data_IF_371886249523
#
_entry.id   IF_371886249523
#
_cell.length_a   1.000
_cell.length_b   1.000
_cell.length_c   1.000
_cell.angle_alpha   90.00
_cell.angle_beta   90.00
_cell.angle_gamma   90.00
#
_symmetry.space_group_name_H-M   'P 1'
#
loop_
_entity.id
_entity.type
_entity.pdbx_description
1 polymer ?
#
# COMPACT_ATOMS: atom_id res chain seq x y z
N UNK A 1 16.77 -2.20 -18.00
CA UNK A 1 15.94 -2.85 -18.84
C UNK A 1 14.89 -1.77 -18.73
N UNK A 2 14.13 -1.46 -19.27
CA UNK A 2 13.16 -0.33 -20.12
C UNK A 2 11.83 -0.85 -19.64
N UNK A 3 11.19 0.24 -18.54
CA UNK A 3 9.84 0.00 -18.20
C UNK A 3 8.93 -0.23 -19.29
N UNK A 4 8.56 -1.36 -19.96
CA UNK A 4 7.48 -1.32 -20.44
C UNK A 4 6.06 -0.56 -19.92
N UNK A 5 5.93 0.39 -20.39
CA UNK A 5 3.78 1.16 -20.51
C UNK A 5 2.98 0.09 -20.85
N UNK A 6 2.67 -0.41 -19.55
CA UNK A 6 1.38 -1.12 -19.96
C UNK A 6 0.70 -0.47 -20.59
N UNK A 7 0.22 -0.42 -21.95
CA UNK A 7 -0.84 0.22 -22.28
C UNK A 7 -2.23 -0.40 -21.65
N UNK A 8 -3.07 0.42 -21.65
CA UNK A 8 -4.59 -0.22 -20.81
C UNK A 8 -5.31 -0.96 -21.80
N UNK A 9 -5.15 -1.28 -22.95
CA UNK A 9 -5.69 -1.95 -23.99
C UNK A 9 -5.19 -3.89 -23.63
N UNK A 10 -4.09 -3.86 -23.28
CA UNK A 10 -3.27 -5.26 -22.68
C UNK A 10 -3.68 -5.76 -21.44
N UNK A 11 -4.59 -4.92 -20.48
CA UNK A 11 -4.89 -4.93 -19.25
C UNK A 11 -6.55 -5.83 -18.86
N UNK A 12 -6.85 -5.32 -20.33
CA UNK A 12 -8.69 -5.78 -20.89
C UNK A 12 -8.77 -7.01 -21.40
N UNK A 13 -7.63 -7.14 -22.47
CA UNK A 13 -7.32 -7.98 -23.01
C UNK A 13 -6.97 -8.95 -22.17
N UNK A 14 -6.47 -9.01 -21.14
CA UNK A 14 -5.35 -10.38 -20.14
C UNK A 14 -6.75 -10.43 -18.83
N UNK A 15 -7.69 -9.28 -18.80
CA UNK A 15 -8.76 -9.87 -17.77
C UNK A 15 -9.94 -10.24 -18.53
N UNK A 16 -10.30 -10.12 -19.88
CA UNK A 16 -10.97 -10.98 -20.56
C UNK A 16 -11.04 -12.34 -20.94
N UNK A 17 -9.85 -12.60 -20.41
CA UNK A 17 -9.40 -14.17 -20.44
C UNK A 17 -9.85 -14.67 -19.17
N UNK A 18 -10.11 -14.16 -18.27
CA UNK A 18 -10.47 -14.68 -16.79
C UNK A 18 -11.93 -14.83 -16.75
N UNK A 19 -12.21 -13.70 -17.10
CA UNK A 19 -14.07 -12.73 -16.45
C UNK A 19 -14.35 -11.89 -17.33
N UNK A 20 -15.94 -12.03 -17.88
CA UNK A 20 -16.23 -11.03 -18.68
C UNK A 20 -15.90 -9.55 -17.98
N UNK A 21 -15.39 -8.74 -19.08
CA UNK A 21 -14.77 -7.14 -18.95
C UNK A 21 -16.08 -6.37 -19.59
N UNK A 22 -16.38 -5.31 -18.74
CA UNK A 22 -17.44 -4.16 -18.97
C UNK A 22 -16.70 -3.15 -18.72
N UNK A 23 -17.04 -2.01 -19.78
CA UNK A 23 -16.36 -0.86 -19.16
C UNK A 23 -18.05 0.40 -19.06
N UNK A 24 -17.65 1.12 -18.16
CA UNK A 24 -18.87 1.74 -17.82
C UNK A 24 -18.37 3.18 -17.66
N UNK A 25 -19.26 4.38 -18.19
CA UNK A 25 -19.32 5.84 -18.03
C UNK A 25 -19.23 6.27 -16.95
N UNK A 26 -18.58 7.11 -16.43
CA UNK A 26 -18.34 8.07 -14.89
C UNK A 26 -19.91 8.58 -14.89
N UNK A 27 -20.49 9.41 -16.02
CA UNK A 27 -22.17 9.46 -15.98
C UNK A 27 -22.74 8.61 -15.15
N UNK A 28 -22.94 6.84 -15.57
CA UNK A 28 -23.79 6.61 -15.80
C UNK A 28 -24.11 5.64 -14.21
N UNK A 29 -22.89 5.88 -13.64
CA UNK A 29 -22.43 5.14 -12.27
C UNK A 29 -22.76 6.52 -11.24
N UNK A 30 -22.71 7.83 -11.97
CA UNK A 30 -23.17 9.24 -11.06
C UNK A 30 -24.53 9.08 -10.62
N UNK A 31 -25.13 8.73 -11.91
CA UNK A 31 -26.90 8.87 -11.69
C UNK A 31 -27.24 7.80 -10.62
N UNK A 32 -27.02 6.38 -11.39
CA UNK A 32 -27.59 5.34 -10.25
C UNK A 32 -26.74 5.62 -8.56
N UNK A 33 -25.31 6.38 -8.31
CA UNK A 33 -25.69 6.70 -6.95
C UNK A 33 -26.48 7.65 -6.46
N UNK A 34 -27.45 8.52 -7.24
CA UNK A 34 -28.15 9.36 -6.95
C UNK A 34 -29.67 9.10 -6.70
N UNK A 35 -29.60 8.00 -7.70
CA UNK A 35 -30.78 7.36 -7.47
C UNK A 35 -31.45 6.42 -6.17
N UNK A 36 -29.78 5.55 -5.89
CA UNK A 36 -29.83 4.84 -4.44
C UNK A 36 -29.46 5.70 -3.41
N UNK A 37 -29.57 7.33 -3.47
CA UNK A 37 -29.04 8.12 -2.18
C UNK A 37 -27.74 7.95 -1.56
N UNK A 38 -26.80 7.49 -2.53
CA UNK A 38 -25.39 7.27 -1.84
C UNK A 38 -24.48 8.47 -2.09
N UNK A 39 -23.28 8.25 -0.37
CA UNK A 39 -22.83 9.41 -0.75
C UNK A 39 -21.61 9.51 -1.43
N UNK A 40 -21.11 10.36 -2.05
CA UNK A 40 -20.50 10.85 -3.22
C UNK A 40 -18.13 10.13 -2.44
N UNK A 41 -18.16 9.19 -2.25
CA UNK A 41 -16.90 8.87 -2.02
C UNK A 41 -16.43 7.52 -3.25
N UNK A 42 -15.07 7.35 -3.24
CA UNK A 42 -14.42 6.48 -3.72
C UNK A 42 -15.13 5.08 -3.92
N UNK A 43 -15.10 4.03 -2.62
CA UNK A 43 -16.09 3.03 -2.57
C UNK A 43 -17.11 3.08 -2.92
N UNK A 44 -17.86 3.96 -2.92
CA UNK A 44 -19.18 3.89 -3.23
C UNK A 44 -19.65 3.83 -4.89
N UNK A 45 -18.81 4.98 -5.50
CA UNK A 45 -18.44 4.81 -7.01
C UNK A 45 -17.67 3.43 -7.52
N UNK A 46 -16.81 2.58 -6.76
CA UNK A 46 -16.39 1.15 -7.06
C UNK A 46 -17.73 0.75 -6.84
N UNK A 47 -18.46 0.28 -6.00
CA UNK A 47 -19.63 -0.56 -5.46
C UNK A 47 -20.71 0.17 -6.43
N UNK A 48 -20.95 1.44 -7.10
CA UNK A 48 -21.90 1.37 -8.21
C UNK A 48 -21.60 0.35 -9.92
N UNK A 49 -19.95 0.86 -10.00
CA UNK A 49 -18.99 0.45 -11.16
C UNK A 49 -19.57 -1.30 -11.06
N UNK A 50 -19.35 -2.41 -9.99
CA UNK A 50 -20.18 -3.41 -9.63
C UNK A 50 -21.28 -4.26 -9.77
N UNK A 51 -22.32 -3.05 -9.94
CA UNK A 51 -23.38 -3.47 -9.39
C UNK A 51 -24.70 -2.45 -10.47
N UNK A 52 -23.86 -2.00 -11.46
CA UNK A 52 -24.98 -1.24 -12.32
C UNK A 52 -25.16 -2.15 -13.29
N UNK A 53 -24.65 -3.47 -13.73
CA UNK A 53 -25.43 -4.20 -15.01
C UNK A 53 -26.77 -5.25 -14.18
N UNK A 54 -26.58 -5.06 -13.04
CA UNK A 54 -27.78 -5.97 -12.56
C UNK A 54 -28.88 -4.61 -11.35
N UNK A 55 -28.37 -3.57 -11.79
CA UNK A 55 -28.77 -2.95 -10.49
C UNK A 55 -29.15 -2.79 -9.59
N UNK A 56 -28.33 -3.73 -8.96
CA UNK A 56 -28.83 -4.48 -7.25
C UNK A 56 -28.92 -3.09 -6.58
N UNK A 57 -29.54 -3.46 -5.28
CA UNK A 57 -29.25 -1.72 -4.50
C UNK A 57 -28.50 -3.12 -3.35
N UNK A 58 -26.90 -2.69 -2.73
CA UNK A 58 -26.56 -2.97 -2.00
C UNK A 58 -26.48 -2.17 -1.11
N UNK A 59 -26.47 -2.72 0.43
CA UNK A 59 -26.56 -1.64 1.18
C UNK A 59 -24.62 -1.13 1.79
N UNK A 60 -24.71 0.24 1.58
CA UNK A 60 -23.39 0.48 1.69
C UNK A 60 -23.20 0.80 3.23
N UNK A 61 -22.73 -0.14 3.60
CA UNK A 61 -21.87 0.30 5.19
C UNK A 61 -20.43 0.27 5.49
N UNK A 62 -19.98 1.80 5.62
CA UNK A 62 -18.20 1.91 5.40
C UNK A 62 -17.76 1.03 6.46
N UNK A 63 -18.33 0.47 7.64
CA UNK A 63 -17.58 -0.13 8.55
C UNK A 63 -17.14 -1.43 7.68
N UNK A 64 -17.97 -1.70 7.10
CA UNK A 64 -17.50 -2.79 6.49
C UNK A 64 -16.17 -3.32 5.27
N UNK A 65 -15.91 -1.72 4.98
CA UNK A 65 -14.67 -1.59 3.97
C UNK A 65 -13.57 -1.60 4.62
N UNK A 66 -12.64 -2.98 3.48
CA UNK A 66 -11.11 -3.22 4.50
C UNK A 66 -10.31 -2.58 3.38
N UNK A 67 -9.30 -1.44 4.51
CA UNK A 67 -8.25 -0.96 3.40
C UNK A 67 -6.79 -1.76 2.88
N UNK A 68 -6.96 -2.66 2.16
CA UNK A 68 -5.73 -3.50 1.79
C UNK A 68 -4.69 -2.75 1.37
N UNK A 69 -3.71 -2.76 2.13
CA UNK A 69 -2.27 -1.70 1.20
C UNK A 69 -1.35 -3.07 0.85
N UNK A 70 -1.16 -2.49 -0.22
CA UNK A 70 0.19 -3.54 -0.83
C UNK A 70 1.31 -2.65 -0.88
N UNK A 71 2.15 -3.82 -0.54
CA UNK A 71 3.93 -2.78 -0.36
C UNK A 71 3.92 -2.86 -1.59
N UNK A 72 4.46 -1.58 -2.40
CA UNK A 72 5.26 -1.13 -3.44
C UNK A 72 6.34 -2.79 -3.22
N UNK A 73 6.37 -3.30 -4.23
CA UNK A 73 7.96 -4.14 -4.12
C UNK A 73 8.70 -3.62 -4.77
N UNK A 74 10.17 -3.42 -3.83
CA UNK A 74 11.19 -2.59 -3.84
C UNK A 74 11.33 -2.27 -5.54
N UNK A 75 11.35 -1.52 -5.87
CA UNK A 75 11.55 -0.97 -7.44
C UNK A 75 13.57 -0.69 -7.51
N UNK A 76 13.78 -0.34 -6.37
CA UNK A 76 16.05 -0.17 -6.44
C UNK A 76 16.34 -1.28 -5.64
N UNK A 77 16.85 -2.16 -6.81
CA UNK A 77 17.71 -3.23 -6.60
C UNK A 77 19.03 -2.61 -5.62
N UNK A 78 19.68 -1.38 -5.57
CA UNK A 78 20.84 -0.89 -5.23
C UNK A 78 20.31 0.48 -4.47
N UNK A 79 20.27 0.18 -3.19
CA UNK A 79 20.15 1.68 -1.85
C UNK A 79 21.95 2.73 -2.82
N UNK A 80 21.71 3.16 -2.56
CA UNK A 80 22.83 4.37 -3.00
C UNK A 80 22.99 5.03 -1.41
N UNK A 81 24.22 5.56 -1.05
CA UNK A 81 24.43 5.86 0.08
C UNK A 81 24.30 7.63 -0.39
N UNK A 82 24.16 8.75 0.54
CA UNK A 82 24.90 9.84 0.61
C UNK A 82 25.84 10.02 -0.12
N UNK A 83 25.89 11.03 -1.20
CA UNK A 83 27.17 11.04 -1.55
C UNK A 83 28.74 11.26 -0.40
N UNK A 84 29.15 10.84 -0.50
CA UNK A 84 30.51 10.87 0.01
C UNK A 84 31.92 11.80 -0.33
N UNK A 85 32.70 13.04 0.56
CA UNK A 85 33.26 14.21 -0.78
C UNK A 85 34.41 13.08 -0.88
N UNK A 86 34.61 13.67 -1.91
CA UNK A 86 35.61 12.64 -3.23
C UNK A 86 35.07 11.59 -3.70
N UNK A 87 34.41 11.00 -3.27
CA UNK A 87 33.70 9.79 -3.69
C UNK A 87 32.11 9.67 -4.28
N UNK A 88 31.99 9.25 -5.27
CA UNK A 88 30.68 9.04 -6.22
C UNK A 88 29.63 8.42 -5.34
N UNK A 89 28.36 8.35 -6.38
CA UNK A 89 27.55 7.36 -5.29
C UNK A 89 28.37 6.25 -4.87
N UNK A 90 28.09 5.32 -3.79
CA UNK A 90 28.71 4.79 -3.23
C UNK A 90 28.08 3.38 -2.69
N UNK A 91 27.70 2.04 -3.11
CA UNK A 91 26.92 1.26 -2.75
C UNK A 91 26.79 1.36 -1.11
N UNK A 92 25.03 1.36 -1.09
CA UNK A 92 24.89 1.01 0.55
C UNK A 92 25.39 -0.16 1.07
N UNK A 93 26.13 0.19 2.42
CA UNK A 93 26.76 -0.99 3.09
C UNK A 93 25.24 -1.52 3.83
N UNK A 94 24.35 -2.64 3.84
CA UNK A 94 23.54 -3.03 4.44
C UNK A 94 24.62 -3.02 5.74
N UNK A 95 23.57 -2.18 6.84
CA UNK A 95 24.02 -1.96 8.15
C UNK A 95 23.81 -2.66 9.14
N UNK A 96 25.21 -3.29 9.77
CA UNK A 96 25.34 -4.81 10.18
C UNK A 96 24.16 -4.21 11.52
N UNK A 97 24.17 -3.22 11.92
CA UNK A 97 22.41 -2.44 12.90
C UNK A 97 20.91 -2.75 12.77
N UNK A 98 21.38 -2.72 11.28
CA UNK A 98 19.61 -3.89 11.25
C UNK A 98 19.30 -4.85 11.90
N UNK A 99 20.09 -5.54 12.49
CA UNK A 99 19.45 -6.85 13.33
C UNK A 99 18.90 -8.19 11.88
N UNK A 100 19.11 -7.73 11.05
CA UNK A 100 18.16 -8.97 10.15
C UNK A 100 16.52 -8.01 9.79
N UNK A 101 16.34 -6.99 10.29
CA UNK A 101 15.10 -6.15 9.98
C UNK A 101 15.47 -6.17 8.46
N UNK A 102 13.89 -6.33 7.98
CA UNK A 102 13.98 -6.35 6.26
C UNK A 102 12.29 -4.94 6.39
N UNK A 103 12.00 -4.70 5.40
CA UNK A 103 11.06 -3.65 4.88
C UNK A 103 9.93 -4.71 4.60
N UNK A 104 8.47 -4.19 5.61
CA UNK A 104 7.85 -5.09 5.91
C UNK A 104 7.30 -5.83 7.16
N UNK A 105 8.50 -6.17 7.57
CA UNK A 105 8.59 -6.90 9.38
C UNK A 105 7.57 -5.78 9.61
N UNK A 106 6.71 -6.58 10.99
CA UNK A 106 5.60 -5.72 11.46
C UNK A 106 6.28 -5.95 13.35
N UNK A 107 6.60 -4.79 13.65
CA UNK A 107 7.45 -4.66 14.85
C UNK A 107 6.57 -3.87 15.95
N UNK A 108 7.22 -4.41 16.88
CA UNK A 108 6.80 -3.78 18.49
C UNK A 108 7.92 -2.36 18.48
N UNK A 109 7.81 -1.44 18.41
CA UNK A 109 8.31 -0.14 18.78
C UNK A 109 7.81 0.16 20.01
N UNK A 110 8.86 0.37 20.93
CA UNK A 110 9.17 0.78 22.34
C UNK A 110 7.87 -0.04 23.42
N UNK A 111 7.98 -0.76 23.17
CA UNK A 111 7.27 -2.13 23.37
C UNK A 111 5.24 -1.49 23.89
N UNK A 112 5.22 -1.11 23.06
CA UNK A 112 3.68 -0.38 22.65
C UNK A 112 3.04 -0.03 21.68
N UNK A 113 3.83 0.29 20.56
CA UNK A 113 3.36 0.25 19.34
C UNK A 113 3.77 -0.49 18.68
N UNK A 114 2.04 -1.29 17.82
CA UNK A 114 2.68 -2.08 17.08
C UNK A 114 2.83 -1.33 15.18
N UNK A 115 4.22 -1.14 14.49
CA UNK A 115 4.50 -0.85 13.61
C UNK A 115 4.78 -1.71 12.29
N UNK A 116 4.14 -1.75 11.16
CA UNK A 116 5.07 -2.02 9.88
C UNK A 116 6.36 -1.50 9.14
N UNK A 117 7.71 -1.76 9.20
CA UNK A 117 8.45 -0.97 8.55
C UNK A 117 8.53 -0.96 6.90
N UNK A 118 8.11 0.31 6.61
CA UNK A 118 7.58 1.16 5.52
C UNK A 118 9.12 1.33 4.63
N UNK A 119 10.06 1.86 5.23
CA UNK A 119 11.05 2.30 4.91
C UNK A 119 12.47 2.16 5.90
N UNK A 120 13.41 1.73 5.42
CA UNK A 120 14.67 1.58 6.32
C UNK A 120 15.85 2.87 5.73
N UNK A 121 16.09 3.50 6.40
CA UNK A 121 16.58 4.77 6.05
C UNK A 121 17.94 4.83 5.94
N UNK A 122 18.99 5.73 5.56
CA UNK A 122 20.34 5.89 5.40
C UNK A 122 21.15 5.67 6.50
N UNK A 123 20.53 6.21 7.39
CA UNK A 123 21.47 5.92 8.76
C UNK A 123 20.65 5.13 9.86
N UNK A 124 20.16 3.90 9.46
CA UNK A 124 19.92 2.76 9.58
C UNK A 124 18.39 2.52 10.71
N UNK A 125 17.40 4.01 10.29
CA UNK A 125 16.24 4.37 11.14
C UNK A 125 15.42 3.32 10.56
N UNK A 126 14.15 2.71 11.26
CA UNK A 126 13.18 1.71 10.61
C UNK A 126 12.56 3.14 10.74
N UNK A 127 11.86 3.13 9.45
CA UNK A 127 10.78 4.33 9.35
C UNK A 127 9.28 3.41 8.86
N UNK A 128 8.14 4.18 9.34
CA UNK A 128 6.90 3.74 9.78
C UNK A 128 6.06 4.33 9.23
N UNK A 129 4.26 4.13 9.20
CA UNK A 129 3.64 5.01 8.84
C UNK A 129 3.55 6.38 9.96
N UNK A 130 3.48 7.26 9.31
CA UNK A 130 2.96 8.72 10.54
C UNK A 130 1.31 8.80 10.93
N UNK A 131 1.46 8.09 12.20
CA UNK A 131 0.32 8.62 13.10
C UNK A 131 0.49 9.25 14.19
N UNK A 132 -0.52 10.44 14.23
CA UNK A 132 -0.58 11.66 15.39
C UNK A 132 -0.36 10.57 16.60
N UNK A 133 0.49 10.58 17.58
CA UNK A 133 1.00 10.44 18.85
C UNK A 133 1.72 9.39 18.73
N UNK A 134 2.54 8.95 17.68
CA UNK A 134 2.76 7.19 17.01
C UNK A 134 4.37 7.73 16.86
N UNK A 135 5.55 6.90 17.44
CA UNK A 135 6.79 6.79 16.47
C UNK A 135 7.07 6.46 14.90
N UNK A 136 6.74 8.12 14.26
CA UNK A 136 7.28 7.80 12.77
C UNK A 136 8.66 7.05 12.60
N UNK A 137 9.71 7.03 13.04
CA UNK A 137 10.47 5.83 13.41
C UNK A 137 11.23 5.53 14.10
N UNK A 138 11.97 4.35 14.35
CA UNK A 138 13.03 3.74 15.60
C UNK A 138 14.05 3.53 15.13
N UNK A 139 14.94 3.04 16.07
CA UNK A 139 16.55 2.82 16.05
C UNK A 139 16.09 1.02 15.89
N UNK A 140 16.44 0.02 15.21
CA UNK A 140 16.28 -1.05 15.42
C UNK A 140 16.25 -2.16 16.90
N UNK A 141 17.23 -1.37 17.75
CA UNK A 141 17.13 -1.58 19.37
C UNK A 141 15.99 -1.57 20.08
N UNK A 142 15.08 -0.32 19.69
CA UNK A 142 14.14 -0.38 20.14
C UNK A 142 12.71 -0.64 19.71
N UNK A 143 13.08 -1.75 18.56
CA UNK A 143 12.06 -2.42 18.01
C UNK A 143 12.11 -3.75 17.97
N UNK A 144 11.07 -4.67 18.53
CA UNK A 144 10.93 -6.09 18.91
C UNK A 144 10.39 -6.75 17.59
N UNK A 145 10.83 -7.42 16.84
CA UNK A 145 10.00 -8.42 15.62
C UNK A 145 8.81 -9.36 15.90
N UNK A 146 8.53 -9.27 15.56
CA UNK A 146 6.73 -10.04 15.65
C UNK A 146 6.71 -11.18 14.34
N UNK A 147 6.38 -10.15 13.42
CA UNK A 147 6.16 -10.88 11.90
C UNK A 147 6.99 -10.43 10.94
N UNK A 148 7.81 -11.43 9.97
CA UNK A 148 8.72 -11.14 9.19
C UNK A 148 8.06 -10.93 7.57
N UNK A 149 7.82 -10.04 6.86
CA UNK A 149 7.56 -9.84 5.67
C UNK A 149 6.12 -9.73 4.96
N UNK A 150 5.31 -9.54 6.29
CA UNK A 150 3.66 -9.34 6.13
C UNK A 150 3.90 -8.35 4.87
N UNK A 151 3.25 -9.22 3.36
CA UNK A 151 2.55 -7.89 2.68
C UNK A 151 0.83 -7.42 2.18
N UNK A 152 0.27 -8.23 3.23
CA UNK A 152 -0.84 -7.18 3.41
C UNK A 152 -1.08 -7.14 4.88
N UNK A 153 -1.40 -5.88 5.24
CA UNK A 153 -1.76 -5.45 6.63
C UNK A 153 -2.93 -5.41 6.61
N UNK A 154 -3.73 -5.67 7.41
CA UNK A 154 -5.10 -5.51 7.56
C UNK A 154 -5.48 -4.46 8.83
N UNK A 155 -5.75 -3.30 7.76
CA UNK A 155 -6.05 -2.14 9.34
C UNK A 155 -7.82 -2.58 9.89
N UNK A 156 -8.04 -2.80 10.66
CA UNK A 156 -9.46 -2.74 11.34
C UNK A 156 -9.12 -1.40 11.63
N UNK A 157 -10.28 -0.54 11.08
CA UNK A 157 -10.86 0.77 11.37
C UNK A 157 -11.02 0.51 12.95
N UNK A 158 -10.42 0.80 13.92
CA UNK A 158 -10.48 0.87 15.15
C UNK A 158 -11.40 2.59 15.65
#
# INVERSE_FOLDING_TARGET
MKHKKVHQGQIYQTLEKVAPVFKVFGYQTASFRKDLDLPKEHDVDALCVATLDKRTSIPYHRENFYTIKFRPRQTRRRYHDLPQKGKGRVPYQVFAALDGFRKGDIVRVKDKWTKQINSIYSNGRLAFARVKGEPGSARPEDCQLLLRGQTVVWNYLT
#
